data_IF_485790963567
#
_entry.id   IF_485790963567
#
_cell.length_a   1.000
_cell.length_b   1.000
_cell.length_c   1.000
_cell.angle_alpha   90.00
_cell.angle_beta   90.00
_cell.angle_gamma   90.00
#
_symmetry.space_group_name_H-M   'P 1'
#
loop_
_entity.id
_entity.type
_entity.pdbx_description
1 polymer ?
#
# COMPACT_ATOMS: atom_id res chain seq x y z
N UNK A 1 -2.03 0.74 16.48
CA UNK A 1 -1.73 0.82 17.65
C UNK A 1 -1.47 -0.89 17.31
N UNK A 2 -0.04 -1.67 17.39
CA UNK A 2 -0.12 -2.63 17.66
C UNK A 2 0.20 -3.54 18.80
N UNK A 3 -0.86 -4.24 19.71
CA UNK A 3 -0.78 -4.68 20.57
C UNK A 3 -0.18 -6.15 20.50
N UNK A 4 1.15 -6.22 20.97
CA UNK A 4 1.51 -7.59 21.34
C UNK A 4 1.78 -7.54 22.81
N UNK A 5 0.99 -9.03 22.72
CA UNK A 5 0.82 -9.67 24.21
C UNK A 5 1.94 -10.98 24.04
N UNK A 6 2.42 -10.56 25.37
CA UNK A 6 3.47 -11.47 25.66
C UNK A 6 3.32 -12.21 26.64
N UNK A 7 3.65 -13.44 26.87
CA UNK A 7 3.19 -14.35 27.88
C UNK A 7 3.94 -14.59 29.42
N UNK A 8 5.45 -14.38 29.04
CA UNK A 8 6.23 -14.05 30.54
C UNK A 8 7.43 -13.25 29.93
N UNK A 9 8.09 -12.56 30.84
CA UNK A 9 8.73 -12.15 30.48
C UNK A 9 10.06 -12.49 29.52
N UNK A 10 10.82 -13.63 29.86
CA UNK A 10 11.43 -14.81 28.78
C UNK A 10 11.04 -14.88 27.19
N UNK A 11 9.30 -15.09 27.39
CA UNK A 11 9.02 -15.11 25.82
C UNK A 11 9.04 -13.52 25.55
N UNK A 12 8.14 -12.80 26.30
CA UNK A 12 8.48 -11.01 25.87
C UNK A 12 10.06 -11.11 25.58
N UNK A 13 11.28 -11.24 25.78
CA UNK A 13 12.89 -11.60 25.39
C UNK A 13 12.86 -12.20 23.91
N UNK A 14 11.96 -13.01 23.74
CA UNK A 14 12.30 -13.43 22.65
C UNK A 14 10.95 -13.21 21.29
N UNK A 15 10.44 -12.72 21.78
CA UNK A 15 9.13 -11.62 20.81
C UNK A 15 10.38 -10.26 20.31
N UNK A 16 10.39 -9.62 21.61
CA UNK A 16 11.74 -8.36 21.79
C UNK A 16 12.76 -8.99 20.90
N UNK A 17 13.49 -9.61 21.29
CA UNK A 17 14.92 -10.22 20.38
C UNK A 17 14.25 -10.44 18.91
N UNK A 18 13.32 -11.13 18.50
CA UNK A 18 13.15 -11.42 17.06
C UNK A 18 12.32 -10.31 16.48
N UNK A 19 11.94 -9.05 17.14
CA UNK A 19 11.50 -7.73 16.64
C UNK A 19 13.05 -7.23 16.51
N UNK A 20 13.80 -7.37 17.37
CA UNK A 20 15.28 -6.55 17.65
C UNK A 20 16.08 -7.00 16.76
N UNK A 21 15.95 -8.00 16.41
CA UNK A 21 17.06 -9.00 15.63
C UNK A 21 17.19 -8.80 13.77
N UNK A 22 16.28 -8.36 13.64
CA UNK A 22 15.97 -8.12 11.93
C UNK A 22 14.58 -7.34 12.00
N UNK A 23 15.06 -6.23 10.99
CA UNK A 23 13.76 -5.48 9.95
C UNK A 23 12.54 -4.32 10.85
N UNK A 24 12.02 -5.38 12.11
CA UNK A 24 10.73 -4.65 12.47
C UNK A 24 11.16 -3.70 13.98
N UNK A 25 12.19 -3.75 14.85
CA UNK A 25 12.70 -3.55 15.47
C UNK A 25 12.42 -1.54 15.38
N UNK A 26 12.31 -1.35 14.36
CA UNK A 26 12.28 0.16 13.57
C UNK A 26 10.81 0.58 13.41
N UNK A 27 10.27 -0.81 13.68
CA UNK A 27 8.40 -0.05 12.98
C UNK A 27 7.59 -0.78 14.31
N UNK A 28 7.79 -0.82 14.77
CA UNK A 28 6.99 -0.55 16.37
C UNK A 28 7.71 -0.25 17.62
N UNK A 29 7.18 0.73 17.84
CA UNK A 29 7.75 1.69 18.94
C UNK A 29 7.24 1.14 20.39
N UNK A 30 8.24 1.10 21.42
CA UNK A 30 7.97 0.57 22.60
C UNK A 30 7.18 0.91 23.67
N UNK A 31 6.34 2.00 23.22
CA UNK A 31 5.52 2.57 23.64
C UNK A 31 3.99 2.08 23.03
N UNK A 32 3.64 0.95 21.79
CA UNK A 32 2.69 0.23 21.97
C UNK A 32 2.70 -1.19 21.97
N UNK A 33 3.73 -1.41 23.17
CA UNK A 33 3.73 -2.68 23.83
C UNK A 33 2.99 -2.82 25.33
N UNK A 34 1.95 -3.10 25.38
CA UNK A 34 1.23 -3.46 26.75
C UNK A 34 1.33 -4.75 27.25
N UNK A 35 1.63 -4.69 28.82
CA UNK A 35 2.47 -5.71 29.73
C UNK A 35 1.07 -6.25 30.48
N UNK A 36 0.16 -7.50 30.18
CA UNK A 36 -1.06 -8.11 31.32
C UNK A 36 -0.75 -9.05 31.48
N UNK A 37 -1.52 -9.23 33.12
CA UNK A 37 -0.98 -11.22 33.77
C UNK A 37 -1.65 -12.04 32.83
N UNK A 38 -1.31 -13.21 33.57
CA UNK A 38 -1.15 -14.60 32.88
C UNK A 38 -2.43 -14.55 32.20
N UNK A 39 -2.61 -14.69 30.61
CA UNK A 39 -4.47 -14.78 30.33
C UNK A 39 -4.83 -16.71 30.38
N UNK A 40 -6.16 -16.06 30.74
CA UNK A 40 -7.38 -17.16 30.65
C UNK A 40 -7.47 -18.14 28.93
N UNK A 41 -7.66 -19.40 29.02
CA UNK A 41 -7.77 -20.00 27.89
C UNK A 41 -8.44 -19.30 26.55
N UNK A 42 -9.77 -18.52 26.83
CA UNK A 42 -10.01 -17.97 26.20
C UNK A 42 -9.27 -16.74 24.88
N UNK A 43 -7.90 -16.26 25.87
CA UNK A 43 -7.32 -15.49 25.79
C UNK A 43 -6.61 -16.04 24.54
N UNK A 44 -5.91 -17.38 24.92
CA UNK A 44 -5.19 -17.83 23.75
C UNK A 44 -5.41 -17.76 22.59
N UNK A 45 -6.97 -17.82 21.94
CA UNK A 45 -7.39 -18.43 20.95
C UNK A 45 -6.97 -16.73 20.53
N UNK A 46 -7.38 -15.56 21.27
CA UNK A 46 -7.20 -14.31 20.78
C UNK A 46 -5.56 -14.15 20.37
N UNK A 47 -4.67 -14.44 20.92
CA UNK A 47 -3.00 -14.47 20.92
C UNK A 47 -2.97 -15.55 19.71
N UNK A 48 -3.49 -16.19 19.38
CA UNK A 48 -3.26 -17.04 17.69
C UNK A 48 -3.17 -16.13 16.95
N UNK A 49 -4.56 -16.08 16.80
CA UNK A 49 -5.10 -14.92 15.54
C UNK A 49 -3.87 -13.48 15.31
N UNK A 50 -3.59 -12.81 16.81
CA UNK A 50 -2.46 -11.98 16.54
C UNK A 50 -1.22 -12.03 16.13
N UNK A 51 -0.62 -13.36 16.36
CA UNK A 51 0.58 -13.84 15.75
C UNK A 51 0.52 -14.22 14.48
N UNK A 52 -0.67 -14.64 13.85
CA UNK A 52 -0.52 -14.92 12.82
C UNK A 52 -0.91 -13.81 11.76
N UNK A 53 -1.84 -12.69 12.04
CA UNK A 53 -1.69 -11.41 11.53
C UNK A 53 -0.25 -10.43 11.20
N UNK A 54 0.13 -10.66 12.37
CA UNK A 54 1.81 -9.94 12.50
C UNK A 54 2.80 -11.00 11.17
N UNK A 55 2.35 -12.27 11.57
CA UNK A 55 3.45 -12.91 10.17
C UNK A 55 2.81 -12.74 8.92
N UNK A 56 1.71 -12.29 8.54
CA UNK A 56 0.86 -12.29 7.91
C UNK A 56 1.36 -10.56 7.20
N UNK A 57 1.52 -9.57 7.34
CA UNK A 57 1.84 -8.18 7.22
C UNK A 57 3.38 -8.08 7.43
N UNK A 58 4.21 -8.96 8.05
CA UNK A 58 5.80 -9.16 7.18
C UNK A 58 5.55 -9.77 6.20
N UNK A 59 5.03 -10.96 5.97
CA UNK A 59 5.15 -11.72 4.29
C UNK A 59 5.02 -10.56 3.57
N UNK A 60 3.52 -10.03 3.44
CA UNK A 60 3.26 -8.80 2.90
C UNK A 60 4.69 -7.90 2.49
N UNK A 61 5.03 -7.27 3.61
CA UNK A 61 6.05 -6.31 3.19
C UNK A 61 6.91 -6.91 2.60
N UNK A 62 7.43 -7.66 2.79
CA UNK A 62 8.86 -8.65 2.04
C UNK A 62 8.20 -8.40 0.96
N UNK A 63 7.41 -8.97 0.57
CA UNK A 63 6.98 -9.16 -0.94
C UNK A 63 6.91 -7.61 -1.73
N UNK A 64 6.62 -6.36 -1.04
CA UNK A 64 7.01 -5.42 -1.83
C UNK A 64 7.79 -3.96 -1.40
N UNK A 65 8.92 -4.76 -0.95
CA UNK A 65 9.98 -4.00 0.31
C UNK A 65 11.20 -2.95 -0.60
N UNK A 66 11.16 -4.09 -2.04
CA UNK A 66 11.96 -3.64 -2.99
C UNK A 66 11.43 -2.23 -4.15
N UNK A 67 10.26 -2.38 -3.96
CA UNK A 67 9.41 -0.73 -4.83
C UNK A 67 9.58 0.21 -4.16
N UNK A 68 9.94 0.39 -2.74
CA UNK A 68 10.55 1.49 -2.11
C UNK A 68 11.05 2.56 -3.38
N UNK A 69 10.49 3.75 -3.96
CA UNK A 69 10.83 4.66 -4.26
C UNK A 69 11.17 4.05 -6.33
N UNK A 70 10.43 3.35 -6.30
CA UNK A 70 9.98 2.92 -8.02
C UNK A 70 9.88 3.71 -8.81
N UNK A 71 8.78 4.81 -8.61
CA UNK A 71 8.10 5.55 -9.03
C UNK A 71 8.17 6.91 -9.39
N UNK A 72 9.56 7.48 -8.73
CA UNK A 72 10.50 8.70 -8.19
C UNK A 72 10.84 9.17 -9.62
N UNK A 73 11.17 9.29 -10.61
CA UNK A 73 11.90 9.21 -11.99
C UNK A 73 11.05 9.47 -13.06
N UNK A 74 9.52 8.98 -12.66
CA UNK A 74 8.32 8.69 -13.57
C UNK A 74 8.41 7.05 -13.59
N UNK A 75 6.88 7.10 -14.57
CA UNK A 75 6.87 5.53 -14.79
C UNK A 75 5.80 6.27 -16.22
N UNK A 76 5.66 4.53 -16.74
CA UNK A 76 4.81 4.14 -17.65
C UNK A 76 3.71 3.41 -17.02
N UNK A 77 2.85 3.11 -17.99
CA UNK A 77 1.58 2.30 -17.81
C UNK A 77 1.93 0.89 -17.60
N UNK A 78 3.48 0.19 -18.07
CA UNK A 78 3.52 -0.92 -18.17
C UNK A 78 4.26 -1.04 -16.24
N UNK A 79 5.04 0.21 -15.87
CA UNK A 79 5.86 0.02 -14.02
C UNK A 79 4.52 0.25 -13.59
N UNK A 80 3.13 1.07 -13.81
CA UNK A 80 1.97 0.97 -13.19
C UNK A 80 1.03 -0.15 -12.71
N UNK A 81 1.28 -0.88 -14.05
CA UNK A 81 0.98 -2.83 -14.04
C UNK A 81 1.56 -3.38 -13.03
N UNK A 82 2.68 -3.16 -13.49
CA UNK A 82 3.67 -4.25 -12.41
C UNK A 82 3.78 -3.83 -10.99
N UNK A 83 4.01 -2.49 -10.58
CA UNK A 83 4.16 -2.15 -9.25
C UNK A 83 2.64 -2.35 -8.56
N UNK A 84 1.35 -2.03 -8.70
CA UNK A 84 0.57 -1.40 -8.44
C UNK A 84 -0.46 -2.83 -8.01
N UNK A 85 0.04 -3.73 -8.95
CA UNK A 85 -0.40 -5.40 -9.29
C UNK A 85 0.04 -6.12 -8.41
N UNK A 86 1.82 -5.73 -8.12
CA UNK A 86 1.99 -6.69 -6.91
C UNK A 86 1.85 -5.90 -5.58
N UNK A 87 1.39 -4.84 -5.43
CA UNK A 87 1.09 -4.07 -3.74
C UNK A 87 -0.50 -4.88 -4.18
N UNK A 88 -1.56 -4.77 -4.92
CA UNK A 88 -2.82 -5.08 -5.03
C UNK A 88 -2.98 -6.83 -4.10
N UNK A 89 -1.97 -7.70 -5.45
CA UNK A 89 -1.72 -9.57 -4.81
C UNK A 89 -1.46 -9.00 -3.42
N UNK A 90 -0.32 -8.60 -2.57
CA UNK A 90 0.33 -8.69 -1.35
C UNK A 90 -0.84 -7.95 -0.23
N UNK A 91 -1.82 -6.87 -1.00
CA UNK A 91 -2.94 -6.21 0.67
C UNK A 91 -3.80 -6.47 0.34
N UNK A 92 -4.60 -7.22 -1.17
CA UNK A 92 -5.65 -7.48 -1.33
C UNK A 92 -6.57 -6.64 -1.45
N UNK A 93 -6.18 -4.98 -1.38
CA UNK A 93 -6.54 -4.16 -1.99
C UNK A 93 -6.22 -3.46 -3.33
N UNK A 94 -7.75 -2.97 -4.01
CA UNK A 94 -7.48 -2.81 -5.42
C UNK A 94 -6.55 -1.51 -5.84
N UNK A 95 -5.65 -1.48 -5.75
CA UNK A 95 -5.00 0.14 -6.47
C UNK A 95 -4.78 0.64 -7.73
N UNK A 96 -5.41 1.15 -7.62
CA UNK A 96 -5.18 2.29 -9.33
C UNK A 96 -4.75 3.28 -9.23
N UNK A 97 -3.79 3.48 -10.99
CA UNK A 97 -3.59 4.74 -11.18
C UNK A 97 -4.71 5.38 -12.34
N UNK A 98 -4.99 6.81 -12.27
CA UNK A 98 -5.55 7.18 -13.10
C UNK A 98 -4.84 8.28 -13.76
N UNK A 99 -4.77 8.34 -15.10
CA UNK A 99 -4.34 9.88 -16.23
C UNK A 99 -5.30 10.29 -16.40
N UNK A 100 -4.49 11.85 -16.68
CA UNK A 100 -5.37 13.02 -17.15
C UNK A 100 -6.27 12.52 -18.16
N UNK A 101 -5.23 11.76 -19.33
CA UNK A 101 -6.16 11.09 -20.83
C UNK A 101 -4.92 9.99 -21.35
N UNK A 102 -5.74 9.36 -22.08
CA UNK A 102 -5.01 8.13 -22.90
C UNK A 102 -5.10 8.76 -24.72
N UNK A 103 -4.42 8.49 -25.20
CA UNK A 103 -4.28 8.46 -26.90
C UNK A 103 -3.66 7.81 -27.69
N UNK A 104 -3.00 8.00 -28.87
CA UNK A 104 -2.90 7.06 -29.75
C UNK A 104 -0.89 6.50 -29.13
N UNK A 105 -0.63 6.88 -28.54
CA UNK A 105 0.59 6.40 -27.62
C UNK A 105 0.31 6.57 -26.84
N UNK A 106 -0.82 6.30 -26.17
CA UNK A 106 -0.49 5.69 -24.83
C UNK A 106 -1.28 6.63 -23.46
N UNK A 107 -1.19 6.46 -22.64
CA UNK A 107 -1.57 6.72 -20.94
C UNK A 107 -0.58 8.35 -20.42
N UNK A 108 -1.52 9.44 -20.40
CA UNK A 108 -0.86 10.76 -20.42
C UNK A 108 -0.90 12.39 -19.52
N UNK A 109 -0.22 12.77 -19.50
CA UNK A 109 -0.56 14.21 -18.60
C UNK A 109 -0.24 13.73 -17.18
N UNK A 110 -0.64 14.41 -16.42
CA UNK A 110 -0.76 14.06 -14.53
C UNK A 110 -1.77 13.04 -14.05
N UNK A 111 -0.86 12.53 -13.22
CA UNK A 111 -1.37 11.10 -12.67
C UNK A 111 -1.86 11.23 -11.09
N UNK A 112 -2.72 10.67 -10.47
CA UNK A 112 -2.37 10.49 -9.08
C UNK A 112 -2.92 8.59 -9.05
N UNK A 113 -3.00 8.48 -7.93
CA UNK A 113 -3.33 6.58 -7.50
C UNK A 113 -4.16 6.85 -6.26
N UNK A 114 -5.19 6.00 -7.04
CA UNK A 114 -6.83 5.75 -6.15
C UNK A 114 -6.54 4.47 -5.28
N UNK A 115 -7.29 4.05 -4.05
CA UNK A 115 -7.76 2.79 -3.83
C UNK A 115 -9.55 2.53 -4.67
N UNK A 116 -9.49 1.07 -5.38
CA UNK A 116 -10.95 1.00 -5.25
C UNK A 116 -11.56 0.34 -4.33
N UNK A 117 -12.45 0.93 -3.90
CA UNK A 117 -13.40 0.17 -3.27
C UNK A 117 -15.02 0.38 -3.40
N UNK A 118 -15.29 -1.21 -4.19
CA UNK A 118 -16.75 -1.28 -4.71
C UNK A 118 -16.81 -0.61 -5.79
N UNK A 119 -16.03 -0.22 -7.06
CA UNK A 119 -16.03 0.53 -7.94
C UNK A 119 -15.81 2.09 -7.76
N UNK A 120 -15.72 2.49 -6.73
CA UNK A 120 -15.71 4.12 -5.90
C UNK A 120 -14.29 4.03 -5.67
N UNK A 121 -13.69 5.27 -6.21
CA UNK A 121 -12.52 5.65 -6.21
C UNK A 121 -12.05 6.12 -4.73
N UNK A 122 -11.08 6.24 -3.76
CA UNK A 122 -10.65 6.79 -2.99
C UNK A 122 -9.27 7.34 -2.86
N UNK A 123 -9.12 8.41 -2.66
CA UNK A 123 -7.80 9.08 -2.53
C UNK A 123 -6.39 8.29 -2.08
N UNK A 124 -5.59 8.01 -2.44
CA UNK A 124 -4.10 6.83 -1.86
C UNK A 124 -3.64 7.88 -0.79
N UNK A 125 -3.82 7.37 0.35
CA UNK A 125 -3.59 8.08 2.43
C UNK A 125 -2.23 7.58 2.45
N UNK A 126 -2.01 7.87 3.93
CA UNK A 126 -1.24 7.36 4.32
C UNK A 126 0.29 7.68 3.63
N UNK A 127 1.56 6.56 3.76
CA UNK A 127 2.90 6.43 3.61
C UNK A 127 3.21 5.97 2.15
N UNK A 128 1.75 5.69 1.39
CA UNK A 128 1.81 4.73 0.37
C UNK A 128 2.62 5.36 -1.00
N UNK A 129 1.80 6.80 -1.45
CA UNK A 129 2.28 7.89 -2.42
C UNK A 129 3.49 7.99 -2.14
N UNK A 130 4.12 8.63 -1.01
CA UNK A 130 4.83 8.98 -0.91
C UNK A 130 6.51 7.78 -0.61
N UNK A 131 5.99 6.76 -0.26
CA UNK A 131 7.20 5.74 -0.43
C UNK A 131 7.05 4.62 -1.82
N UNK A 132 6.29 5.13 -2.65
CA UNK A 132 6.71 5.09 -4.29
C UNK A 132 6.92 5.64 -4.74
N UNK A 133 6.79 7.14 -4.98
CA UNK A 133 7.29 8.08 -5.76
C UNK A 133 8.30 9.19 -4.85
N UNK A 134 8.80 8.77 -3.65
CA UNK A 134 9.47 9.79 -2.96
C UNK A 134 10.91 9.00 -3.26
N UNK A 135 12.00 9.89 -3.53
CA UNK A 135 13.31 9.39 -3.87
C UNK A 135 13.86 8.81 -2.34
N UNK A 136 14.68 7.30 -2.71
CA UNK A 136 15.07 6.45 -1.74
C UNK A 136 16.09 7.19 -0.84
N UNK A 137 17.10 7.98 -1.28
CA UNK A 137 17.96 9.16 -0.67
C UNK A 137 17.22 10.37 -0.04
N UNK A 138 16.08 10.33 0.02
CA UNK A 138 15.11 11.48 0.56
C UNK A 138 15.16 11.01 2.50
N UNK A 139 16.01 11.37 2.99
CA UNK A 139 15.51 11.18 4.48
C UNK A 139 14.47 11.48 5.05
N UNK A 140 13.11 11.84 4.29
CA UNK A 140 11.70 12.12 4.11
C UNK A 140 11.07 11.11 3.74
N UNK A 141 11.81 10.69 3.04
CA UNK A 141 10.76 9.41 2.19
C UNK A 141 10.60 8.62 3.00
N UNK A 142 8.97 8.01 3.46
CA UNK A 142 8.94 6.43 4.60
C UNK A 142 9.59 5.84 3.90
N UNK A 143 10.40 5.03 4.96
CA UNK A 143 10.63 3.73 4.45
C UNK A 143 10.13 2.44 4.66
N UNK A 144 8.78 2.48 4.76
CA UNK A 144 7.48 1.46 4.89
C UNK A 144 6.75 2.36 4.52
N UNK A 145 5.41 1.42 3.37
CA UNK A 145 3.95 2.18 2.78
C UNK A 145 3.25 2.73 3.87
N UNK A 146 3.30 2.03 5.07
CA UNK A 146 2.15 1.87 6.06
C UNK A 146 1.26 0.95 6.26
N UNK A 147 0.42 1.21 6.86
CA UNK A 147 -0.83 -0.38 6.73
C UNK A 147 -1.63 -0.41 5.58
N UNK A 148 -2.15 -1.34 5.12
CA UNK A 148 -3.06 -1.15 4.00
C UNK A 148 -4.69 -0.56 4.30
N UNK A 149 -4.68 -0.54 5.50
CA UNK A 149 -5.57 -0.33 5.66
C UNK A 149 -5.55 1.12 6.16
N UNK A 150 -4.32 1.98 5.74
CA UNK A 150 -4.07 3.39 6.38
C UNK A 150 -4.40 4.16 4.91
N UNK A 151 -4.07 3.48 3.57
CA UNK A 151 -4.04 3.84 2.06
C UNK A 151 -5.46 4.38 1.83
N UNK A 152 -6.62 3.83 2.70
CA UNK A 152 -7.83 4.37 2.28
C UNK A 152 -8.34 5.41 2.34
N UNK A 153 -8.26 6.54 1.61
CA UNK A 153 -8.16 8.32 2.61
C UNK A 153 -10.06 8.29 1.93
N UNK A 154 -9.91 9.24 1.87
CA UNK A 154 -11.58 10.06 1.55
C UNK A 154 -12.39 9.25 0.14
N UNK A 155 -13.62 9.51 0.61
CA UNK A 155 -13.79 8.86 -1.39
C UNK A 155 -13.99 10.25 -2.22
N UNK A 156 -13.91 10.33 -3.36
CA UNK A 156 -13.50 10.94 -3.99
C UNK A 156 -14.94 10.56 -4.85
N UNK A 157 -15.41 11.55 -5.59
CA UNK A 157 -16.59 11.46 -6.75
C UNK A 157 -16.37 10.56 -7.68
N UNK A 158 -15.05 10.03 -8.42
CA UNK A 158 -14.89 8.94 -9.59
C UNK A 158 -15.11 8.04 -9.00
N UNK A 159 -15.73 7.43 -10.05
CA UNK A 159 -16.24 6.09 -10.45
C UNK A 159 -15.43 5.15 -11.26
N UNK A 160 -15.15 3.57 -11.24
CA UNK A 160 -14.35 2.91 -12.12
C UNK A 160 -15.28 3.12 -13.69
N UNK A 161 -16.26 2.92 -13.59
CA UNK A 161 -17.26 2.53 -14.44
C UNK A 161 -17.64 4.03 -15.14
N UNK A 162 -17.00 5.31 -14.99
CA UNK A 162 -17.17 6.50 -15.23
C UNK A 162 -15.99 6.78 -16.43
N UNK A 163 -14.93 6.14 -16.35
CA UNK A 163 -13.39 6.69 -16.60
C UNK A 163 -13.66 5.61 -18.37
N UNK A 164 -12.94 6.52 -19.18
CA UNK A 164 -12.94 6.98 -20.22
C UNK A 164 -12.09 5.61 -21.34
N UNK A 165 -10.62 5.52 -20.69
CA UNK A 165 -10.01 4.58 -20.74
C UNK A 165 -10.18 3.76 -19.52
N UNK A 166 -9.89 2.34 -19.70
CA UNK A 166 -9.43 0.99 -19.24
C UNK A 166 -8.39 0.01 -19.64
N UNK A 167 -7.29 -0.32 -19.39
CA UNK A 167 -6.58 -0.99 -19.79
C UNK A 167 -7.22 -2.47 -18.94
N UNK A 168 -7.88 -2.40 -18.45
CA UNK A 168 -8.64 -3.85 -17.67
C UNK A 168 -7.68 -4.30 -16.33
N UNK A 169 -6.62 -3.64 -16.17
CA UNK A 169 -5.67 -3.78 -14.71
C UNK A 169 -5.73 -2.38 -13.73
N UNK A 170 -4.77 -1.99 -13.99
CA UNK A 170 -4.36 -0.71 -13.09
C UNK A 170 -4.31 0.36 -13.58
N UNK A 171 -4.27 0.84 -14.74
CA UNK A 171 -4.49 2.01 -15.74
C UNK A 171 -5.94 2.10 -15.92
N UNK A 172 -6.06 3.54 -15.95
CA UNK A 172 -7.19 3.81 -15.85
C UNK A 172 -7.07 5.64 -17.04
N UNK A 173 -8.23 6.55 -17.64
CA UNK A 173 -7.90 7.47 -17.94
C UNK A 173 -8.94 8.31 -18.07
N UNK A 174 -9.38 9.90 -17.60
CA UNK A 174 -10.48 10.58 -17.37
C UNK A 174 -10.78 10.79 -18.65
N UNK A 175 -10.33 11.10 -19.78
CA UNK A 175 -10.28 11.20 -21.17
C UNK A 175 -9.72 10.60 -21.54
N UNK A 176 -10.38 10.18 -23.02
CA UNK A 176 -10.10 9.00 -24.32
C UNK A 176 -9.87 10.16 -25.05
N UNK A 177 -8.52 10.34 -26.11
CA UNK A 177 -8.04 11.47 -26.95
C UNK A 177 -8.02 10.62 -28.25
N UNK A 178 -8.22 9.39 -28.53
CA UNK A 178 -7.45 8.54 -29.74
C UNK A 178 -7.89 9.64 -30.99
N UNK A 179 -9.13 9.76 -30.83
CA UNK A 179 -9.72 10.81 -32.14
C UNK A 179 -9.34 11.95 -31.72
N UNK A 180 -8.82 12.65 -30.94
CA UNK A 180 -8.73 14.06 -30.91
C UNK A 180 -7.51 14.46 -32.19
N UNK A 181 -6.57 13.55 -32.72
CA UNK A 181 -5.64 13.75 -33.54
C UNK A 181 -5.92 14.09 -35.27
N UNK A 182 -7.34 14.16 -35.50
CA UNK A 182 -7.89 14.52 -37.15
C UNK A 182 -7.94 15.84 -37.28
N UNK A 183 -7.85 17.01 -35.99
CA UNK A 183 -8.23 18.41 -36.15
C UNK A 183 -7.25 19.40 -36.63
N UNK A 184 -5.85 18.93 -36.60
CA UNK A 184 -4.98 19.92 -37.12
C UNK A 184 -4.54 19.82 -38.16
N UNK A 185 -5.14 20.40 -39.32
CA UNK A 185 -4.81 20.59 -41.23
C UNK A 185 -4.30 21.50 -40.51
#
# INVERSE_FOLDING_TARGET
MVVVEAQNKRHASSIVAYLRSGVLARYIPESAIQWHKRPSNRDLDGLATASQDASSLVAQYAAIADLRGSMDDGYDDDSVNRVLGRISEASGLRIVCVWDYYDAFGVGGNSDFYVNVDGRLHYCAGDLWRWLNGSTEDPDTPTVPGLPASWVGAPTDLRDDQLRYDDGDHNYAIRDDVNGVDAAE
#
